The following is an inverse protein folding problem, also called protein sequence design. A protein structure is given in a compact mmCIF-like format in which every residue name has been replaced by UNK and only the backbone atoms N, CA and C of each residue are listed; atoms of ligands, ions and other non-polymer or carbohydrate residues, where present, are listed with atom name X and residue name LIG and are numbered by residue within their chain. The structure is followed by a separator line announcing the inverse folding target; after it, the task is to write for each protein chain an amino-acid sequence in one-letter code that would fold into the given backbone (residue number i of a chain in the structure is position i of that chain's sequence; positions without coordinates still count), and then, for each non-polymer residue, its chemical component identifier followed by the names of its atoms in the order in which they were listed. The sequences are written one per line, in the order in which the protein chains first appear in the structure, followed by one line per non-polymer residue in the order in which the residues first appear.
data_IF_100179457588
#
_entry.id   IF_100179457588
#
_cell.length_a   1.000
_cell.length_b   1.000
_cell.length_c   1.000
_cell.angle_alpha   90.00
_cell.angle_beta   90.00
_cell.angle_gamma   90.00
#
_symmetry.space_group_name_H-M   'P 1'
#
loop_
_entity.id
_entity.type
_entity.pdbx_description
1 polymer ?
#
# COMPACT_ATOMS: atom_id res chain seq x y z
N UNK A 1 -2.63 24.21 4.49
CA UNK A 1 -2.81 23.45 5.60
C UNK A 1 -2.60 21.74 5.94
N UNK A 2 -2.46 21.52 7.05
CA UNK A 2 -2.51 19.76 7.11
C UNK A 2 -3.45 19.87 6.91
N UNK A 3 -4.31 18.50 5.95
CA UNK A 3 -5.23 17.83 6.18
C UNK A 3 -5.18 16.11 6.33
N UNK A 4 -5.85 15.96 7.13
CA UNK A 4 -5.87 14.96 7.95
C UNK A 4 -7.44 14.12 7.22
N UNK A 5 -7.35 12.91 6.68
CA UNK A 5 -8.75 11.91 6.52
C UNK A 5 -8.23 10.49 6.86
N UNK A 6 -9.30 9.61 7.87
CA UNK A 6 -9.33 8.62 7.91
C UNK A 6 -10.06 7.59 6.92
N UNK A 7 -9.65 7.20 5.98
CA UNK A 7 -10.29 5.80 4.76
C UNK A 7 -10.55 4.91 5.85
N UNK A 8 -12.27 4.74 5.81
CA UNK A 8 -12.57 3.42 6.49
C UNK A 8 -12.54 1.53 5.66
N UNK A 9 -11.90 0.84 5.75
CA UNK A 9 -11.67 -0.02 5.17
C UNK A 9 -13.10 -0.54 4.26
N UNK A 10 -14.50 -0.66 5.10
CA UNK A 10 -15.65 -0.55 4.41
C UNK A 10 -16.22 -0.12 3.55
N UNK A 11 -15.52 1.31 3.32
CA UNK A 11 -15.56 2.34 2.32
C UNK A 11 -14.95 2.06 0.89
N UNK A 12 -14.43 0.87 1.27
CA UNK A 12 -13.37 1.12 -0.43
C UNK A 12 -13.63 0.37 -1.42
N UNK A 13 -13.86 0.45 -2.72
CA UNK A 13 -14.78 0.49 -3.57
C UNK A 13 -13.82 -0.62 -4.43
N UNK A 14 -14.49 -1.58 -4.76
CA UNK A 14 -14.14 -3.01 -5.10
C UNK A 14 -14.32 -3.43 -6.49
N UNK A 15 -13.71 -3.39 -7.23
CA UNK A 15 -13.55 -3.43 -8.55
C UNK A 15 -13.30 -5.46 -9.25
N UNK A 16 -14.09 -5.92 -9.35
CA UNK A 16 -13.68 -7.69 -9.77
C UNK A 16 -13.06 -7.46 -11.58
N UNK A 17 -11.75 -8.26 -11.33
CA UNK A 17 -10.90 -8.45 -12.77
C UNK A 17 -11.97 -8.78 -13.42
N UNK A 18 -11.55 -8.54 -14.99
CA UNK A 18 -12.29 -8.86 -16.05
C UNK A 18 -11.59 -10.22 -16.34
N UNK A 19 -10.43 -11.38 -16.18
CA UNK A 19 -10.72 -12.39 -15.96
C UNK A 19 -11.57 -13.21 -14.60
N UNK A 20 -11.97 -12.97 -14.15
CA UNK A 20 -12.38 -13.56 -13.01
C UNK A 20 -11.34 -14.03 -11.51
N UNK A 21 -9.65 -14.14 -12.01
CA UNK A 21 -9.19 -13.50 -10.91
C UNK A 21 -9.02 -13.43 -9.88
N UNK A 22 -9.58 -12.52 -9.30
CA UNK A 22 -9.46 -11.54 -8.49
C UNK A 22 -10.43 -10.63 -8.43
N UNK A 23 -10.07 -9.57 -8.00
CA UNK A 23 -10.91 -8.24 -7.45
C UNK A 23 -9.38 -6.89 -6.89
N UNK A 24 -10.13 -5.76 -6.93
CA UNK A 24 -9.51 -4.69 -6.03
C UNK A 24 -10.07 -3.94 -5.52
N UNK A 25 -10.15 -3.46 -4.46
CA UNK A 25 -10.30 -2.69 -3.71
C UNK A 25 -9.06 -1.04 -3.67
N UNK A 26 -10.24 -0.09 -3.75
CA UNK A 26 -8.85 1.06 -4.14
C UNK A 26 -9.37 1.61 -2.84
N UNK A 27 -7.68 2.62 -2.22
CA UNK A 27 -8.17 3.00 -0.64
C UNK A 27 -7.93 4.05 -1.24
N UNK A 28 -7.26 4.89 -2.01
CA UNK A 28 -6.79 6.14 -2.38
C UNK A 28 -5.58 6.04 -3.57
N UNK A 29 -5.67 7.70 -4.03
CA UNK A 29 -4.68 7.99 -5.05
C UNK A 29 -4.46 9.48 -5.40
N UNK A 30 -3.52 9.97 -5.93
CA UNK A 30 -3.29 11.44 -5.45
C UNK A 30 -4.56 12.24 -6.62
N UNK A 31 -4.82 12.27 -7.84
CA UNK A 31 -5.47 12.36 -8.94
C UNK A 31 -5.95 11.65 -10.16
N UNK A 32 -6.82 12.02 -10.58
CA UNK A 32 -6.85 11.29 -11.90
C UNK A 32 -8.37 10.08 -11.70
N UNK A 33 -8.51 9.53 -12.77
CA UNK A 33 -9.89 8.55 -12.89
C UNK A 33 -9.54 7.45 -13.87
N UNK A 34 -9.37 6.42 -13.46
CA UNK A 34 -9.26 5.38 -13.82
C UNK A 34 -8.07 4.79 -13.64
N UNK A 35 -7.03 3.69 -14.53
CA UNK A 35 -6.02 2.78 -14.68
C UNK A 35 -4.78 3.85 -15.00
N UNK A 36 -4.73 4.97 -15.48
CA UNK A 36 -3.74 5.67 -16.20
C UNK A 36 -4.22 6.84 -15.44
N UNK A 37 -2.61 7.59 -15.74
CA UNK A 37 -2.41 8.86 -15.74
C UNK A 37 -2.22 9.42 -14.14
N UNK A 38 -2.90 8.73 -12.77
CA UNK A 38 -2.59 8.89 -11.79
C UNK A 38 -1.23 9.02 -11.06
N UNK A 39 -0.84 9.64 -10.63
CA UNK A 39 0.47 9.92 -9.93
C UNK A 39 1.15 8.94 -9.37
N UNK A 40 -0.07 8.28 -8.09
CA UNK A 40 0.39 7.18 -7.02
C UNK A 40 -1.40 6.73 -6.99
N UNK A 41 -1.35 4.98 -6.56
CA UNK A 41 -2.57 4.20 -6.06
C UNK A 41 -2.41 3.80 -5.42
N UNK A 42 -3.04 3.29 -4.09
CA UNK A 42 -3.01 2.47 -3.11
C UNK A 42 -4.21 1.57 -3.06
N UNK A 43 -4.32 0.16 -2.72
CA UNK A 43 -5.18 -1.00 -3.30
C UNK A 43 -4.78 -2.08 -2.35
N UNK A 44 -6.09 -2.39 -2.19
CA UNK A 44 -6.03 -4.31 -1.49
C UNK A 44 -6.15 -4.80 -2.88
N UNK A 45 -5.67 -6.02 -3.32
CA UNK A 45 -6.38 -6.96 -3.83
C UNK A 45 -6.31 -8.84 -3.43
N UNK A 46 -7.57 -9.07 -3.94
CA UNK A 46 -8.11 -10.21 -3.61
C UNK A 46 -7.61 -11.11 -4.73
N UNK A 47 -6.77 -12.10 -4.74
CA UNK A 47 -5.99 -12.54 -5.60
C UNK A 47 -6.81 -14.45 -5.50
N UNK A 48 -7.90 -15.33 -5.97
CA UNK A 48 -8.26 -16.38 -6.27
C UNK A 48 -7.79 -16.92 -6.92
N UNK A 49 -6.74 -16.52 -8.01
CA UNK A 49 -6.13 -18.08 -8.95
C UNK A 49 -4.55 -17.92 -9.15
N UNK A 50 -3.90 -18.55 -9.73
CA UNK A 50 -2.56 -18.01 -10.00
C UNK A 50 -2.89 -17.83 -11.53
N UNK A 51 -1.87 -16.77 -11.71
CA UNK A 51 -1.59 -16.10 -13.18
C UNK A 51 -1.15 -14.80 -13.42
N UNK A 52 -1.02 -14.36 -14.12
CA UNK A 52 -0.44 -12.97 -15.08
C UNK A 52 -1.03 -11.62 -14.65
N UNK A 53 0.03 -10.80 -13.95
CA UNK A 53 -0.58 -9.49 -13.93
C UNK A 53 -0.76 -8.29 -14.69
N UNK A 54 -1.30 -7.58 -14.71
CA UNK A 54 -1.11 -6.19 -15.60
C UNK A 54 -0.20 -5.94 -15.50
N UNK A 55 0.62 -5.30 -16.66
CA UNK A 55 1.39 -3.98 -16.54
C UNK A 55 1.11 -2.64 -16.46
N UNK A 56 1.94 -1.97 -15.98
CA UNK A 56 1.39 -0.51 -15.70
C UNK A 56 2.68 0.21 -16.24
N UNK A 57 2.99 0.57 -17.56
CA UNK A 57 3.96 1.16 -17.80
C UNK A 57 4.36 2.65 -17.68
N UNK A 58 5.77 2.95 -17.07
CA UNK A 58 6.50 4.18 -16.54
C UNK A 58 6.00 4.41 -15.40
N UNK A 59 5.27 3.11 -14.67
CA UNK A 59 5.21 3.08 -12.88
C UNK A 59 6.12 2.06 -12.33
N UNK A 60 6.64 2.50 -11.16
CA UNK A 60 6.99 1.43 -9.78
C UNK A 60 6.06 0.67 -9.33
N UNK A 61 5.98 -0.55 -8.59
CA UNK A 61 5.12 -1.04 -7.74
C UNK A 61 5.57 -1.91 -6.53
N UNK A 62 5.07 -1.64 -5.70
CA UNK A 62 5.54 -2.24 -4.57
C UNK A 62 4.19 -3.13 -3.48
N UNK A 63 4.44 -4.66 -3.88
CA UNK A 63 3.49 -5.28 -3.20
C UNK A 63 3.86 -5.71 -2.01
N UNK A 64 2.82 -6.35 -0.98
CA UNK A 64 2.88 -6.98 0.07
C UNK A 64 1.72 -7.89 0.14
N UNK A 65 1.95 -9.08 0.58
CA UNK A 65 0.55 -9.87 0.97
C UNK A 65 0.22 -9.79 2.33
N UNK A 66 -0.92 -9.86 2.45
CA UNK A 66 -2.11 -9.40 3.87
C UNK A 66 -2.39 -10.15 4.66
N UNK A 67 -2.69 -11.43 3.93
CA UNK A 67 -3.68 -12.50 4.56
C UNK A 67 -3.22 -13.34 3.26
N UNK A 68 -3.28 -15.03 3.99
CA UNK A 68 -2.98 -16.41 3.02
C UNK A 68 -1.28 -16.74 3.78
N UNK A 69 -1.25 -18.09 2.74
CA UNK A 69 -0.19 -18.46 3.00
C UNK A 69 1.28 -17.71 2.42
N UNK A 70 1.05 -16.97 1.09
CA UNK A 70 1.73 -16.57 0.18
C UNK A 70 2.07 -16.59 -1.04
N UNK A 71 2.74 -15.83 -1.90
CA UNK A 71 2.83 -16.56 -3.22
C UNK A 71 4.10 -16.59 -3.49
N UNK A 72 4.84 -16.67 -4.81
CA UNK A 72 5.85 -16.21 -5.58
C UNK A 72 5.52 -15.96 -7.06
N UNK A 73 6.74 -14.70 -7.37
CA UNK A 73 6.07 -14.28 -8.25
C UNK A 73 7.69 -14.61 -9.63
N UNK A 74 7.11 -14.87 -11.04
CA UNK A 74 7.73 -14.62 -11.84
C UNK A 74 7.97 -13.18 -12.08
N UNK A 75 9.08 -12.51 -12.53
CA UNK A 75 9.50 -11.31 -12.82
C UNK A 75 10.67 -11.40 -14.14
N UNK A 76 9.87 -11.23 -15.40
CA UNK A 76 10.86 -11.02 -16.49
C UNK A 76 11.13 -12.92 -16.93
N UNK A 77 10.90 -13.42 -16.21
CA UNK A 77 11.70 -15.26 -16.35
C UNK A 77 11.96 -15.39 -15.11
N UNK A 78 12.38 -14.71 -14.63
CA UNK A 78 13.21 -14.54 -13.10
C UNK A 78 12.07 -15.23 -11.81
N UNK A 79 12.42 -15.99 -11.06
CA UNK A 79 11.49 -16.26 -9.91
C UNK A 79 11.87 -15.84 -8.97
N UNK A 80 10.85 -15.20 -8.22
CA UNK A 80 11.69 -14.43 -7.03
C UNK A 80 11.65 -15.82 -5.90
N UNK A 81 12.34 -15.24 -4.26
CA UNK A 81 11.89 -15.85 -3.12
C UNK A 81 10.64 -15.95 -2.63
N UNK A 82 10.08 -16.76 -1.74
CA UNK A 82 8.85 -16.50 -1.55
C UNK A 82 8.32 -15.01 -0.69
N UNK A 83 7.23 -14.68 -1.27
CA UNK A 83 6.63 -13.58 -0.57
C UNK A 83 5.51 -14.05 0.43
N UNK A 84 5.88 -13.73 1.97
CA UNK A 84 4.87 -14.18 2.51
C UNK A 84 4.22 -12.87 3.48
N UNK A 85 3.17 -13.12 4.19
CA UNK A 85 2.75 -11.58 4.76
C UNK A 85 3.88 -10.72 5.70
N UNK A 86 3.29 -9.29 5.02
CA UNK A 86 4.13 -8.06 5.06
C UNK A 86 5.30 -8.27 4.65
N UNK A 87 5.68 -8.93 3.79
CA UNK A 87 7.30 -9.17 2.78
C UNK A 87 6.62 -8.41 1.42
N UNK A 88 7.42 -7.01 2.22
CA UNK A 88 7.78 -6.14 0.59
C UNK A 88 7.97 -6.88 -0.53
N UNK A 89 8.33 -6.21 -1.61
CA UNK A 89 8.38 -6.88 -2.87
C UNK A 89 8.70 -5.66 -3.75
N UNK A 90 9.45 -5.15 -4.62
CA UNK A 90 9.39 -4.06 -5.48
C UNK A 90 9.79 -4.86 -7.05
N UNK A 91 8.91 -4.27 -7.83
CA UNK A 91 9.16 -4.60 -9.53
C UNK A 91 8.58 -3.54 -10.35
N UNK A 92 9.37 -3.30 -11.35
CA UNK A 92 9.10 -2.49 -12.76
C UNK A 92 7.52 -2.44 -13.34
N UNK A 93 6.81 -1.76 -13.63
CA UNK A 93 4.77 -2.00 -14.22
C UNK A 93 5.66 -2.51 -15.39
N UNK A 94 6.20 -2.10 -15.82
CA UNK A 94 6.60 -2.80 -17.51
C UNK A 94 7.23 -4.09 -17.20
N UNK A 95 7.40 -4.81 -16.33
CA UNK A 95 7.74 -6.47 -16.40
C UNK A 95 6.63 -7.08 -16.50
N UNK A 96 7.13 -8.16 -17.14
CA UNK A 96 6.20 -9.24 -17.42
C UNK A 96 6.22 -10.02 -16.19
N UNK A 97 5.23 -9.73 -15.25
CA UNK A 97 5.03 -11.02 -13.91
C UNK A 97 3.76 -11.74 -13.75
N UNK A 98 4.34 -13.03 -13.49
CA UNK A 98 3.04 -14.24 -13.27
C UNK A 98 3.30 -14.31 -11.60
N UNK A 99 2.63 -14.46 -10.86
CA UNK A 99 1.89 -15.27 -9.45
C UNK A 99 1.69 -16.47 -9.39
N UNK A 100 2.41 -17.34 -8.94
CA UNK A 100 1.58 -18.60 -8.28
C UNK A 100 1.42 -18.34 -6.77
N UNK A 101 -0.05 -19.11 -6.34
CA UNK A 101 -0.15 -18.91 -4.93
C UNK A 101 0.05 -20.23 -4.13
N UNK A 102 0.81 -20.10 -3.07
CA UNK A 102 1.50 -20.97 -2.66
C UNK A 102 0.60 -22.46 -1.76
N UNK A 103 -0.73 -21.75 -1.20
CA UNK A 103 -1.36 -22.35 -0.42
C UNK A 103 -2.61 -21.60 -0.40
N UNK A 104 -3.63 -21.90 -1.43
CA UNK A 104 -4.97 -20.92 -1.50
C UNK A 104 -4.81 -19.44 -2.15
N UNK A 105 -6.67 -18.67 -1.88
CA UNK A 105 -6.05 -17.23 -2.26
C UNK A 105 -5.43 -16.38 -1.29
N UNK A 106 -5.22 -15.43 -1.37
CA UNK A 106 -4.48 -14.66 -1.01
C UNK A 106 -5.51 -12.64 -0.75
N UNK A 107 -4.94 -11.96 0.14
CA UNK A 107 -5.26 -10.57 -0.17
C UNK A 107 -3.70 -10.09 -0.10
N UNK A 108 -3.75 -9.49 -1.08
CA UNK A 108 -2.33 -8.44 -1.18
C UNK A 108 -2.38 -6.99 -0.89
N UNK A 109 -1.55 -5.82 -0.63
CA UNK A 109 -0.92 -4.45 -0.17
C UNK A 109 -0.31 -3.98 -1.76
N UNK A 110 -1.20 -3.25 -2.33
CA UNK A 110 -0.43 -2.49 -3.63
C UNK A 110 -0.35 -1.20 -3.80
N UNK A 111 1.07 -0.55 -3.48
CA UNK A 111 1.31 0.75 -3.96
C UNK A 111 1.67 0.72 -5.46
N UNK A 112 1.52 1.53 -6.35
CA UNK A 112 1.90 1.96 -7.70
C UNK A 112 2.10 3.26 -7.85
N UNK A 113 3.27 3.76 -8.12
CA UNK A 113 3.60 5.38 -8.23
C UNK A 113 4.58 5.60 -9.31
N UNK A 114 4.64 6.96 -9.73
CA UNK A 114 5.09 6.63 -11.23
C UNK A 114 6.61 7.78 -10.73
N UNK A 115 7.61 6.85 -11.20
CA UNK A 115 9.13 6.92 -9.96
C UNK A 115 9.48 8.73 -10.73
N UNK A 116 9.08 9.06 -11.41
CA UNK A 116 9.65 10.53 -12.19
C UNK A 116 9.05 11.87 -11.59
N UNK A 117 7.46 11.45 -10.91
CA UNK A 117 6.64 12.35 -10.56
C UNK A 117 6.87 12.18 -8.96
N UNK A 118 7.20 10.94 -8.35
CA UNK A 118 7.41 10.60 -7.28
C UNK A 118 8.46 10.42 -6.82
N UNK A 119 8.67 10.51 -5.41
CA UNK A 119 9.89 9.57 -4.35
C UNK A 119 8.68 8.91 -3.53
N UNK A 120 9.11 7.55 -3.27
CA UNK A 120 8.35 6.82 -2.39
C UNK A 120 9.33 6.27 -1.85
N UNK A 121 8.31 6.46 -0.34
CA UNK A 121 8.88 5.16 1.05
C UNK A 121 8.02 4.38 1.44
N UNK A 122 8.27 3.36 2.05
CA UNK A 122 7.39 2.39 2.54
C UNK A 122 7.92 1.45 3.11
N UNK A 123 7.48 1.11 4.52
CA UNK A 123 7.88 0.44 5.46
C UNK A 123 7.05 -0.21 6.25
N UNK A 124 6.77 -1.62 6.12
CA UNK A 124 6.15 -2.06 7.22
C UNK A 124 6.70 -2.08 8.93
N UNK A 125 5.82 -1.88 9.81
CA UNK A 125 5.53 -1.92 11.58
C UNK A 125 5.45 -2.92 11.85
N UNK A 126 5.52 -3.53 13.36
CA UNK A 126 5.25 -4.11 13.84
C UNK A 126 5.58 -3.60 15.46
N UNK A 127 4.91 -2.65 16.08
CA UNK A 127 5.12 -1.69 17.05
C UNK A 127 4.42 -2.29 18.45
N UNK A 128 5.21 -3.09 19.46
CA UNK A 128 4.44 -3.65 20.26
C UNK A 128 4.43 -2.15 21.61
N UNK A 129 5.53 -1.19 21.42
CA UNK A 129 5.48 0.38 21.83
C UNK A 129 4.97 1.06 20.95
N UNK A 130 4.84 2.39 21.44
CA UNK A 130 5.04 3.88 20.57
C UNK A 130 6.12 3.31 19.84
N UNK A 131 6.05 3.83 18.58
CA UNK A 131 7.24 3.82 17.53
C UNK A 131 7.19 5.12 16.98
N UNK A 132 8.01 6.35 17.46
CA UNK A 132 7.93 7.74 16.53
C UNK A 132 9.21 7.94 15.61
N UNK A 133 8.96 8.88 14.61
CA UNK A 133 9.81 9.01 13.26
C UNK A 133 8.96 10.62 12.96
N UNK A 134 10.09 11.23 12.16
CA UNK A 134 9.56 12.62 12.14
C UNK A 134 10.24 12.19 10.83
N UNK A 135 8.95 13.31 9.56
CA UNK A 135 8.97 13.06 7.67
C UNK A 135 8.21 14.54 7.75
N UNK A 136 9.07 15.21 7.09
CA UNK A 136 8.38 16.45 5.82
C UNK A 136 7.90 15.77 4.27
N UNK A 137 7.67 14.44 4.30
CA UNK A 137 6.96 14.37 3.18
C UNK A 137 5.71 15.17 2.34
N UNK A 138 5.36 14.83 1.55
CA UNK A 138 4.33 15.99 1.44
C UNK A 138 2.84 15.35 1.25
N UNK A 139 2.85 13.94 0.97
CA UNK A 139 1.92 12.96 1.60
C UNK A 139 2.32 11.48 2.38
N UNK A 140 1.89 11.21 3.78
CA UNK A 140 2.37 10.64 4.93
C UNK A 140 0.32 9.24 4.48
N UNK A 141 0.91 8.40 4.54
CA UNK A 141 -0.32 7.13 4.74
C UNK A 141 0.44 6.40 5.55
N UNK A 142 -0.74 5.92 6.59
CA UNK A 142 -0.54 4.67 7.48
C UNK A 142 -1.73 4.00 7.69
N UNK A 143 -1.14 2.86 6.47
CA UNK A 143 -2.27 1.30 6.69
C UNK A 143 -2.27 0.29 7.57
N UNK A 144 -3.02 0.12 8.16
CA UNK A 144 -3.41 -0.50 9.30
C UNK A 144 -3.71 -1.98 8.78
N UNK A 145 -2.69 -2.98 9.32
CA UNK A 145 -2.87 -4.15 9.54
C UNK A 145 -3.34 -4.99 10.46
N UNK A 146 -3.92 -4.79 11.55
CA UNK A 146 -4.07 -5.12 12.79
C UNK A 146 -5.47 -4.44 13.64
N UNK A 147 -6.48 -5.15 13.83
CA UNK A 147 -7.40 -4.76 14.52
C UNK A 147 -7.73 -3.50 15.67
N UNK A 148 -6.38 -2.83 15.43
CA UNK A 148 -6.33 -1.86 16.24
C UNK A 148 -4.76 -1.04 16.41
N UNK A 149 -4.47 -0.22 15.22
CA UNK A 149 -3.20 0.65 15.08
C UNK A 149 -3.98 2.44 15.45
N UNK A 150 -2.85 2.16 16.34
CA UNK A 150 -2.84 3.97 17.50
C UNK A 150 -1.82 4.73 16.46
N UNK A 151 -2.48 5.81 15.84
CA UNK A 151 -1.57 6.84 15.42
C UNK A 151 -1.47 8.18 16.24
N UNK A 152 -0.42 8.75 16.27
CA UNK A 152 -0.26 10.48 16.58
C UNK A 152 -0.15 11.11 15.65
N UNK A 153 0.02 12.46 15.26
CA UNK A 153 0.33 13.09 14.53
C UNK A 153 0.70 14.55 15.25
N UNK A 154 1.63 15.12 15.96
CA UNK A 154 2.08 16.00 16.30
C UNK A 154 2.00 15.92 18.06
N UNK A 155 1.15 17.11 18.38
CA UNK A 155 0.89 16.85 19.63
C UNK A 155 -0.92 16.28 20.05
N UNK A 156 -1.67 17.02 19.04
CA UNK A 156 -3.29 17.06 18.99
C UNK A 156 -3.62 16.18 18.72
N UNK A 157 -3.51 15.63 17.95
CA UNK A 157 -4.10 14.68 16.95
C UNK A 157 -4.00 12.96 17.07
N UNK A 158 -4.87 12.41 17.22
CA UNK A 158 -5.08 10.89 18.08
C UNK A 158 -6.10 10.05 17.08
N UNK A 159 -5.88 9.10 16.32
CA UNK A 159 -6.15 8.04 15.77
C UNK A 159 -6.44 6.58 16.08
N UNK A 160 -7.75 6.19 16.07
CA UNK A 160 -7.04 4.67 16.19
C UNK A 160 -7.83 3.69 14.41
N UNK A 161 -6.92 3.49 14.07
CA UNK A 161 -7.31 2.59 12.66
C UNK A 161 -7.83 0.87 13.15
N UNK A 162 -9.00 1.09 12.57
CA UNK A 162 -9.25 -0.74 12.03
C UNK A 162 -8.73 -1.35 11.18
N UNK A 163 -9.14 -2.77 11.43
CA UNK A 163 -7.81 -3.36 10.16
C UNK A 163 -8.07 -2.70 9.12
N UNK A 164 -7.13 -2.73 8.37
CA UNK A 164 -7.43 -2.23 6.75
C UNK A 164 -7.95 -0.67 6.76
N UNK A 165 -8.04 -0.03 7.14
CA UNK A 165 -8.40 1.35 7.79
C UNK A 165 -6.88 1.92 7.33
N UNK A 166 -7.20 3.25 6.77
CA UNK A 166 -6.01 4.24 6.47
C UNK A 166 -6.10 5.30 6.21
N UNK A 167 -4.95 5.93 7.60
CA UNK A 167 -5.18 7.64 7.51
C UNK A 167 -4.30 8.21 6.81
N UNK A 168 -4.66 9.07 5.94
CA UNK A 168 -3.82 9.90 4.78
C UNK A 168 -4.09 11.45 5.48
N UNK A 169 -2.33 11.91 5.16
CA UNK A 169 -2.04 13.10 5.54
C UNK A 169 -1.59 13.83 4.67
N UNK A 170 -1.71 15.21 4.37
CA UNK A 170 -1.53 16.41 3.18
C UNK A 170 -0.48 17.18 4.23
N UNK A 171 0.68 17.47 4.01
CA UNK A 171 1.53 17.92 5.16
C UNK A 171 2.22 19.33 4.06
N UNK A 172 1.97 20.60 4.39
CA UNK A 172 2.36 21.96 4.20
C UNK A 172 4.10 21.57 4.18
N UNK A 173 4.89 20.36 3.82
CA UNK A 173 5.99 20.60 3.75
C UNK A 173 6.92 20.99 5.46
N UNK A 174 6.21 20.53 6.36
CA UNK A 174 6.98 21.04 7.65
C UNK A 174 7.04 19.55 7.99
N UNK A 175 7.87 19.88 9.20
CA UNK A 175 8.70 18.80 9.66
C UNK A 175 7.34 17.64 10.64
N UNK A 176 7.12 17.08 10.47
CA UNK A 176 5.94 16.28 11.13
C UNK A 176 6.72 15.02 11.73
N UNK A 177 5.53 15.30 13.74
CA UNK A 177 6.40 14.16 14.66
C UNK A 177 4.89 13.22 14.36
N UNK A 178 5.29 11.77 14.08
CA UNK A 178 4.10 10.61 14.02
C UNK A 178 4.76 9.77 15.08
N UNK A 179 3.59 9.08 15.64
CA UNK A 179 3.89 7.80 16.68
C UNK A 179 2.48 6.77 15.81
N UNK A 180 3.17 5.77 16.18
CA UNK A 180 1.90 4.29 15.51
C UNK A 180 2.77 3.39 16.44
N UNK A 181 1.84 2.63 16.73
CA UNK A 181 1.32 1.54 17.95
C UNK A 181 0.28 0.51 17.12
N UNK A 182 0.51 -0.74 16.96
CA UNK A 182 -0.05 -1.98 16.21
C UNK A 182 1.13 -2.40 15.07
N UNK A 183 0.62 -3.29 14.10
CA UNK A 183 0.76 -3.36 12.66
C UNK A 183 0.92 -2.69 11.93
N UNK A 184 1.32 -2.04 11.00
CA UNK A 184 1.00 -1.17 9.50
C UNK A 184 2.32 -0.83 8.54
N UNK A 185 1.75 -0.15 7.99
CA UNK A 185 2.26 0.04 6.97
C UNK A 185 2.52 1.67 6.96
N UNK A 186 3.87 2.61 7.18
CA UNK A 186 3.79 3.69 6.38
C UNK A 186 4.39 3.97 5.45
N UNK A 187 3.97 4.86 4.69
CA UNK A 187 4.04 5.05 3.12
C UNK A 187 4.24 6.65 3.57
N UNK A 188 5.40 7.04 2.96
CA UNK A 188 5.77 8.36 2.61
C UNK A 188 6.23 8.82 1.22
N UNK A 189 4.87 9.96 0.49
CA UNK A 189 5.17 10.17 -0.86
C UNK A 189 5.53 11.83 -0.75
N UNK A 190 6.53 12.28 -1.63
CA UNK A 190 7.34 13.41 -1.86
C UNK A 190 7.15 13.59 -3.37
N UNK A 191 6.85 15.21 -4.19
CA UNK A 191 7.26 15.17 -5.26
C UNK A 191 8.84 15.46 -5.87
N UNK A 192 9.21 14.40 -7.10
CA UNK A 192 10.23 13.75 -7.30
C UNK A 192 11.32 15.29 -7.64
#
# INVERSE_FOLDING_TARGET
MNALSVLRAADYPRMPWKNGGGSTEEITRDAGEGLEGFGWRLSIADIGESGGFSQFEGYQRIISVLQGAGMNLQVDGARTRALLPFDAFAFSGESAVSCTLMDGPIRDFNLIYAPDRFRARLQWLAATTPQRFFTSAHTVLVFSASEQVQVGVGNTHHEHLGRYDCLQLSNADRLLEITVTGRCCVIELSAA
#
